data_IF_621404768462
#
_entry.id   IF_621404768462
#
_cell.length_a   1.000
_cell.length_b   1.000
_cell.length_c   1.000
_cell.angle_alpha   90.00
_cell.angle_beta   90.00
_cell.angle_gamma   90.00
#
_symmetry.space_group_name_H-M   'P 1'
#
loop_
_entity.id
_entity.type
_entity.pdbx_description
1 polymer ?
#
# COMPACT_ATOMS: atom_id res chain seq x y z
N UNK A 1 -30.29 -0.17 8.20
CA UNK A 1 -29.42 -0.94 8.38
C UNK A 1 -28.70 -1.85 6.82
N UNK A 2 -26.75 -1.13 6.40
CA UNK A 2 -26.41 -1.42 5.48
C UNK A 2 -26.10 -2.81 5.20
N UNK A 3 -27.12 -3.56 4.59
CA UNK A 3 -27.03 -5.37 4.28
C UNK A 3 -26.27 -5.35 2.70
N UNK A 4 -25.13 -4.84 3.02
CA UNK A 4 -23.86 -4.89 1.66
C UNK A 4 -22.64 -5.49 2.48
N UNK A 5 -22.28 -6.19 3.38
CA UNK A 5 -21.10 -6.66 3.49
C UNK A 5 -20.14 -6.54 2.41
N UNK A 6 -20.55 -7.59 1.30
CA UNK A 6 -19.59 -7.11 0.11
C UNK A 6 -19.37 -5.81 -0.04
N UNK A 7 -20.02 -4.71 -0.61
CA UNK A 7 -19.98 -3.47 -0.75
C UNK A 7 -18.95 -2.58 0.14
N UNK A 8 -19.06 -2.73 1.58
CA UNK A 8 -18.14 -2.73 2.64
C UNK A 8 -16.69 -3.25 2.20
N UNK A 9 -16.71 -4.43 1.85
CA UNK A 9 -15.05 -4.75 2.10
C UNK A 9 -14.73 -4.53 0.52
N UNK A 10 -15.33 -4.45 -0.54
CA UNK A 10 -14.96 -3.81 -1.84
C UNK A 10 -14.26 -2.30 -1.62
N UNK A 11 -14.97 -1.46 -0.63
CA UNK A 11 -14.96 -0.36 -0.35
C UNK A 11 -13.21 -0.34 0.15
N UNK A 12 -13.37 -0.82 1.41
CA UNK A 12 -11.99 -1.49 2.18
C UNK A 12 -10.94 -1.67 1.34
N UNK A 13 -11.35 -2.56 0.25
CA UNK A 13 -10.03 -2.89 -0.57
C UNK A 13 -9.52 -1.79 -1.23
N UNK A 14 -10.72 -1.35 -1.76
CA UNK A 14 -10.04 0.33 -2.92
C UNK A 14 -9.83 1.36 -2.04
N UNK A 15 -9.90 1.57 -0.93
CA UNK A 15 -9.38 2.42 0.30
C UNK A 15 -7.98 1.82 0.49
N UNK A 16 -7.43 1.23 1.15
CA UNK A 16 -6.14 0.17 1.10
C UNK A 16 -5.45 0.53 0.07
N UNK A 17 -5.69 0.60 -1.13
CA UNK A 17 -5.30 0.43 -2.76
C UNK A 17 -4.63 1.45 -3.06
N UNK A 18 -5.74 2.48 -2.88
CA UNK A 18 -5.46 4.41 -2.54
C UNK A 18 -4.72 4.57 -1.86
N UNK A 19 -5.02 3.82 -0.27
CA UNK A 19 -3.55 4.58 0.36
C UNK A 19 -2.30 4.03 -0.14
N UNK A 20 -2.01 3.02 -0.56
CA UNK A 20 -0.51 2.04 -0.62
C UNK A 20 -0.22 3.15 -1.86
N UNK A 21 -1.12 3.78 -3.25
CA UNK A 21 -0.97 4.46 -4.03
C UNK A 21 -0.18 6.03 -3.34
N UNK A 22 -0.85 6.47 -2.60
CA UNK A 22 -0.69 7.77 -2.09
C UNK A 22 0.94 8.04 -1.52
N UNK A 23 1.10 6.65 -0.63
CA UNK A 23 2.20 6.50 -0.35
C UNK A 23 3.36 6.54 -1.14
N UNK A 24 3.27 5.72 -2.22
CA UNK A 24 4.29 5.78 -3.18
C UNK A 24 4.48 7.33 -3.71
N UNK A 25 3.41 7.83 -4.20
CA UNK A 25 3.62 9.54 -4.43
C UNK A 25 3.74 10.08 -3.53
N UNK A 26 4.06 10.01 -2.05
CA UNK A 26 4.60 10.97 -1.39
C UNK A 26 6.04 10.36 -1.75
N UNK A 27 6.19 9.42 -1.66
CA UNK A 27 7.92 9.13 -1.79
C UNK A 27 8.54 9.85 -3.14
N UNK A 28 7.55 9.26 -3.98
CA UNK A 28 8.14 10.47 -5.18
C UNK A 28 8.84 9.86 -6.63
N UNK A 29 10.41 9.28 -5.39
CA UNK A 29 11.43 9.12 -6.09
C UNK A 29 11.15 7.36 -6.13
N UNK A 30 12.34 6.72 -6.86
CA UNK A 30 12.72 5.01 -6.24
C UNK A 30 13.88 4.86 -5.36
N UNK A 31 14.42 6.04 -5.22
CA UNK A 31 15.72 6.19 -3.87
C UNK A 31 14.97 6.02 -2.57
N UNK A 32 14.17 7.23 -2.50
CA UNK A 32 12.96 7.74 -1.32
C UNK A 32 12.14 6.42 -0.64
N UNK A 33 11.46 5.55 -2.07
CA UNK A 33 10.62 4.08 -1.63
C UNK A 33 11.85 3.39 -1.35
N UNK A 34 12.72 2.90 -1.97
CA UNK A 34 13.44 2.27 -1.76
C UNK A 34 14.02 1.91 0.13
N UNK A 35 14.32 3.08 0.27
CA UNK A 35 14.98 2.93 1.74
C UNK A 35 13.64 3.60 2.85
N UNK A 36 12.27 4.06 2.51
CA UNK A 36 11.33 3.49 3.36
C UNK A 36 11.27 2.26 3.17
N UNK A 37 10.68 1.07 1.83
CA UNK A 37 10.32 0.12 2.09
C UNK A 37 11.55 -0.99 2.96
N UNK A 38 12.92 -0.48 2.91
CA UNK A 38 13.75 -0.84 3.59
C UNK A 38 13.35 -0.86 5.31
N UNK A 39 13.07 0.71 5.69
CA UNK A 39 12.58 0.58 7.32
C UNK A 39 11.63 0.28 7.41
N UNK A 40 10.74 -0.26 6.68
CA UNK A 40 9.13 -1.03 6.88
C UNK A 40 9.60 -2.09 7.20
N UNK A 41 10.71 -2.86 7.13
CA UNK A 41 11.29 -4.02 7.33
C UNK A 41 11.18 -4.84 6.18
N UNK A 42 11.16 -4.59 4.53
CA UNK A 42 10.97 -5.20 3.33
C UNK A 42 11.96 -6.25 2.65
N UNK A 43 12.02 -7.05 2.35
CA UNK A 43 13.05 -7.47 1.71
C UNK A 43 13.98 -6.68 0.61
N UNK A 44 14.88 -7.01 1.14
CA UNK A 44 16.17 -6.12 -0.05
C UNK A 44 15.29 -6.34 -1.36
N UNK A 45 15.07 -7.45 -1.96
CA UNK A 45 14.37 -7.87 -3.47
C UNK A 45 13.28 -7.14 -3.81
N UNK A 46 12.35 -6.85 -3.01
CA UNK A 46 10.71 -6.53 -3.10
C UNK A 46 11.20 -4.80 -2.84
N UNK A 47 11.65 -4.34 -1.88
CA UNK A 47 12.08 -2.75 -2.24
C UNK A 47 12.84 -2.23 -3.29
N UNK A 48 13.93 -2.82 -4.11
CA UNK A 48 14.26 -2.84 -5.15
C UNK A 48 13.21 -3.00 -6.80
N UNK A 49 12.32 -4.32 -6.69
CA UNK A 49 11.20 -4.07 -7.25
C UNK A 49 10.16 -3.09 -7.33
N UNK A 50 9.79 -2.58 -5.75
CA UNK A 50 8.76 -1.40 -6.06
C UNK A 50 9.47 0.15 -6.15
N UNK A 51 10.61 -0.27 -6.00
CA UNK A 51 11.59 1.10 -5.90
C UNK A 51 12.11 1.42 -7.56
N UNK A 52 11.69 0.14 -8.88
CA UNK A 52 12.01 -0.12 -9.88
C UNK A 52 10.91 0.80 -10.96
N UNK A 53 9.74 0.49 -10.66
CA UNK A 53 8.80 0.77 -10.62
C UNK A 53 7.90 1.97 -10.36
N UNK A 54 9.24 3.18 -9.71
CA UNK A 54 8.46 4.30 -8.92
C UNK A 54 8.28 5.78 -10.14
N UNK A 55 7.57 5.07 -11.15
CA UNK A 55 6.70 5.79 -12.37
C UNK A 55 5.24 5.47 -12.18
N UNK A 56 5.17 4.64 -11.75
CA UNK A 56 3.66 3.61 -11.94
C UNK A 56 3.09 3.29 -10.76
N UNK A 57 2.72 4.05 -10.13
CA UNK A 57 2.38 4.23 -8.84
C UNK A 57 0.99 3.22 -8.52
N UNK A 58 -0.05 3.87 -9.65
CA UNK A 58 -0.73 3.19 -9.60
C UNK A 58 -1.18 1.22 -9.32
N UNK A 59 -0.74 1.06 -10.69
CA UNK A 59 0.16 -0.25 -11.06
C UNK A 59 0.95 -0.99 -9.95
N UNK A 60 1.85 -0.50 -9.23
CA UNK A 60 2.85 -0.39 -8.26
C UNK A 60 1.91 -1.10 -6.91
N UNK A 61 0.89 -0.11 -6.33
CA UNK A 61 0.20 -0.01 -5.33
C UNK A 61 -0.85 -1.57 -5.19
N UNK A 62 -0.69 -2.17 -6.60
CA UNK A 62 -1.26 -3.59 -6.58
C UNK A 62 -0.71 -4.91 -6.25
N UNK A 63 0.59 -4.91 -6.13
CA UNK A 63 1.79 -6.04 -6.91
C UNK A 63 2.31 -6.08 -5.23
N UNK A 64 3.44 -6.20 -5.09
CA UNK A 64 4.95 -6.69 -4.48
C UNK A 64 4.57 -6.05 -3.18
N UNK A 65 4.02 -4.39 -2.90
CA UNK A 65 3.78 -3.55 -2.23
C UNK A 65 2.66 -3.90 -0.60
N UNK A 66 1.67 -4.93 -1.26
CA UNK A 66 0.86 -5.84 -0.67
C UNK A 66 1.66 -6.32 0.84
N UNK A 67 2.68 -7.37 0.41
CA UNK A 67 3.20 -7.55 1.15
C UNK A 67 4.20 -6.68 2.80
N UNK A 68 4.02 -5.51 2.30
CA UNK A 68 5.51 -4.63 3.41
C UNK A 68 4.07 -3.77 4.28
N UNK A 69 2.88 -3.17 2.85
CA UNK A 69 2.49 -2.10 3.35
C UNK A 69 0.79 -3.34 3.87
N UNK A 70 0.66 -4.22 4.88
CA UNK A 70 -0.07 -4.68 4.68
C UNK A 70 -1.54 -4.32 5.54
N UNK A 71 -2.66 -5.38 5.81
CA UNK A 71 -3.47 -4.84 6.46
C UNK A 71 -3.24 -4.41 7.98
N UNK A 72 -2.36 -4.77 8.30
CA UNK A 72 -2.28 -4.37 9.53
C UNK A 72 -0.98 -3.28 10.25
N UNK A 73 0.24 -2.98 9.18
CA UNK A 73 0.52 -1.46 8.91
C UNK A 73 -0.80 -0.42 8.87
N UNK A 74 -1.64 -0.89 8.28
CA UNK A 74 -2.87 -0.05 8.06
C UNK A 74 -3.73 0.69 9.29
N UNK A 75 -4.14 -0.50 10.22
CA UNK A 75 -4.56 -0.51 11.12
C UNK A 75 -3.54 0.02 12.35
N UNK A 76 -2.80 -0.05 12.50
CA UNK A 76 -1.44 0.98 13.08
C UNK A 76 -1.57 2.25 13.19
N UNK A 77 -1.82 2.61 11.60
CA UNK A 77 -1.65 4.31 11.17
C UNK A 77 -3.20 4.30 11.61
N UNK A 78 -4.05 4.08 12.34
CA UNK A 78 -5.47 4.15 12.46
C UNK A 78 -6.31 4.05 11.53
N UNK A 79 -6.28 3.29 10.43
CA UNK A 79 -6.86 3.17 9.36
C UNK A 79 -8.71 2.65 9.63
N UNK A 80 -9.62 3.54 10.15
CA UNK A 80 -10.85 2.46 10.21
C UNK A 80 -11.74 0.88 8.89
N UNK A 81 -11.34 -0.08 9.60
CA UNK A 81 -12.04 -1.05 8.83
C UNK A 81 -13.53 -0.68 8.72
N UNK A 82 -13.78 -1.05 7.75
CA UNK A 82 -15.58 -0.79 7.48
C UNK A 82 -15.97 -2.18 7.13
N UNK A 83 -15.13 -3.25 7.74
CA UNK A 83 -15.81 -4.82 7.82
C UNK A 83 -15.40 -5.29 9.03
#
# INVERSE_FOLDING_TARGET
LAQTPRVLLRLDEWMRHRMRAIHLKQWRHGTTIYRELMRLGAKPKVALLVAKNSRRWWRNSAMALNNVLTISYFDRLGMPRLT
#
